data_IF_622213131476
#
_entry.id   IF_622213131476
#
_cell.length_a   1.000
_cell.length_b   1.000
_cell.length_c   1.000
_cell.angle_alpha   90.00
_cell.angle_beta   90.00
_cell.angle_gamma   90.00
#
_symmetry.space_group_name_H-M   'P 1'
#
loop_
_entity.id
_entity.type
_entity.pdbx_description
1 polymer ?
#
# COMPACT_ATOMS: atom_id res chain seq x y z
N UNK A 1 -6.10 10.88 15.77
CA UNK A 1 -5.83 9.74 15.78
C UNK A 1 -5.96 8.81 14.72
N UNK A 2 -4.89 8.08 14.00
CA UNK A 2 -5.54 7.17 12.65
C UNK A 2 -5.97 6.05 13.27
N UNK A 3 -7.33 6.45 13.25
CA UNK A 3 -8.24 4.94 13.66
C UNK A 3 -8.04 4.60 12.38
N UNK A 4 -7.41 3.65 11.91
CA UNK A 4 -6.99 2.55 11.08
C UNK A 4 -6.74 0.98 11.78
N UNK A 5 -6.58 0.02 11.23
CA UNK A 5 -6.23 -0.83 11.12
C UNK A 5 -5.11 -1.13 10.06
N UNK A 6 -3.72 -1.77 10.36
CA UNK A 6 -2.92 -2.21 9.01
C UNK A 6 -3.64 -2.91 8.09
N UNK A 7 -3.40 -2.86 7.15
CA UNK A 7 -3.42 -4.22 5.98
C UNK A 7 -3.09 -5.51 6.52
N UNK A 8 -3.70 -6.60 6.06
CA UNK A 8 -3.49 -7.74 6.40
C UNK A 8 -2.18 -8.57 5.74
N UNK A 9 -1.76 -8.07 4.79
CA UNK A 9 -0.41 -8.06 4.15
C UNK A 9 0.93 -7.47 4.77
N UNK A 10 1.41 -8.22 5.36
CA UNK A 10 2.38 -7.66 6.18
C UNK A 10 3.37 -6.63 5.77
N UNK A 11 3.88 -6.89 4.11
CA UNK A 11 5.00 -5.78 3.82
C UNK A 11 3.84 -4.50 3.55
N UNK A 12 2.84 -4.32 3.46
CA UNK A 12 1.57 -3.44 3.46
C UNK A 12 1.91 -2.74 4.63
N UNK A 13 1.71 -1.05 4.14
CA UNK A 13 1.78 -0.40 4.99
C UNK A 13 0.21 0.82 5.24
N UNK A 14 -0.59 0.21 4.37
CA UNK A 14 -2.16 0.98 4.60
C UNK A 14 -2.65 0.65 5.47
N UNK A 15 -3.32 1.70 5.60
CA UNK A 15 -4.73 1.42 6.65
C UNK A 15 -5.52 1.00 6.24
N UNK A 16 -6.67 0.06 6.61
CA UNK A 16 -8.15 -0.38 6.46
C UNK A 16 -9.21 -0.26 7.73
N UNK A 17 -10.36 0.55 7.12
CA UNK A 17 -11.41 0.02 8.47
C UNK A 17 -11.25 -1.33 9.11
N UNK A 18 -10.94 -2.25 8.85
CA UNK A 18 -11.53 -3.63 9.21
C UNK A 18 -10.00 -4.35 9.78
N UNK A 19 -9.97 -4.90 11.12
CA UNK A 19 -8.88 -6.06 11.03
C UNK A 19 -8.90 -7.08 9.90
N UNK A 20 -7.73 -7.30 9.89
CA UNK A 20 -8.15 -8.42 8.93
C UNK A 20 -8.37 -8.55 7.67
N UNK A 21 -8.89 -6.83 7.11
CA UNK A 21 -9.02 -6.61 5.88
C UNK A 21 -8.17 -5.47 5.03
N UNK A 22 -7.86 -5.92 3.46
CA UNK A 22 -7.16 -6.31 2.93
C UNK A 22 -7.17 -4.33 1.94
N UNK A 23 -6.31 -3.22 2.11
CA UNK A 23 -6.17 -2.54 1.18
C UNK A 23 -6.76 -2.50 -0.09
N UNK A 24 -6.27 -3.71 -0.85
CA UNK A 24 -6.33 -3.72 -2.55
C UNK A 24 -6.62 -5.16 -2.29
N UNK A 25 -7.52 -5.67 -3.39
CA UNK A 25 -7.64 -6.86 -4.11
C UNK A 25 -6.22 -7.79 -4.37
N UNK A 26 -4.95 -6.93 -4.81
CA UNK A 26 -3.99 -7.51 -4.76
C UNK A 26 -3.00 -7.73 -3.78
N UNK A 27 -3.37 -6.75 -2.75
CA UNK A 27 -2.68 -7.46 -0.90
C UNK A 27 -3.10 -9.36 -0.87
N UNK A 28 -4.89 -8.95 -1.01
CA UNK A 28 -5.55 -9.94 -0.64
C UNK A 28 -4.75 -11.28 -1.51
N UNK A 29 -4.54 -11.14 -3.02
CA UNK A 29 -4.04 -12.21 -3.86
C UNK A 29 -2.92 -12.80 -3.37
N UNK A 30 -1.70 -11.29 -3.24
CA UNK A 30 -0.45 -11.97 -2.78
C UNK A 30 -0.39 -12.23 -1.34
N UNK A 31 -1.23 -12.32 -0.46
CA UNK A 31 -1.08 -12.97 0.52
C UNK A 31 -1.59 -14.77 -0.01
N UNK A 32 -2.61 -14.96 -0.44
CA UNK A 32 -3.17 -16.10 -0.72
C UNK A 32 -2.09 -16.91 -1.01
N UNK A 33 -1.55 -16.38 -2.55
CA UNK A 33 -0.50 -16.60 -3.59
C UNK A 33 0.64 -17.47 -2.38
N UNK A 34 1.08 -16.91 -0.95
CA UNK A 34 2.54 -17.38 -0.65
C UNK A 34 3.42 -16.54 -0.96
N UNK A 35 3.15 -15.15 -1.50
CA UNK A 35 4.00 -14.20 -1.93
C UNK A 35 4.68 -13.67 -1.12
N UNK A 36 6.00 -14.25 -0.99
CA UNK A 36 7.02 -13.60 0.65
C UNK A 36 7.81 -12.32 -0.12
N UNK A 37 6.85 -11.83 -1.04
CA UNK A 37 7.97 -10.54 -1.58
C UNK A 37 7.90 -9.62 -0.36
N UNK A 38 9.15 -8.72 -0.15
CA UNK A 38 9.33 -7.99 0.99
C UNK A 38 8.64 -6.66 0.48
N UNK A 39 7.86 -5.97 -0.78
CA UNK A 39 7.34 -5.03 -1.00
C UNK A 39 6.06 -5.21 -1.46
N UNK A 40 4.95 -4.20 -1.11
CA UNK A 40 4.01 -4.27 -1.43
C UNK A 40 3.79 -3.20 -2.98
N UNK A 41 3.01 -3.71 -3.56
CA UNK A 41 3.07 -2.82 -5.27
C UNK A 41 1.06 -2.96 -5.34
N UNK A 42 0.52 -2.54 -4.32
CA UNK A 42 -0.67 -1.64 -4.25
C UNK A 42 -0.88 -0.32 -4.46
N UNK A 43 0.40 0.18 -4.80
CA UNK A 43 0.17 1.44 -5.25
C UNK A 43 -0.40 3.05 -5.09
N UNK A 44 -0.76 2.39 -3.54
CA UNK A 44 -1.01 3.39 -2.39
C UNK A 44 -0.24 4.35 -2.34
N UNK A 45 -0.36 5.41 -1.82
CA UNK A 45 1.01 6.41 -1.62
C UNK A 45 1.95 5.90 -0.13
N UNK A 46 1.01 5.18 0.58
CA UNK A 46 1.66 4.31 1.78
C UNK A 46 2.54 3.76 1.79
N UNK A 47 2.60 2.72 0.81
CA UNK A 47 3.04 1.56 -0.31
C UNK A 47 4.48 2.33 -1.40
N UNK A 48 3.86 3.03 -2.24
CA UNK A 48 4.53 3.42 -3.17
C UNK A 48 5.90 4.60 -2.96
N UNK A 49 5.56 5.00 -1.80
CA UNK A 49 7.02 5.59 -0.69
C UNK A 49 7.82 6.35 -2.02
N UNK A 50 7.54 6.81 -2.88
CA UNK A 50 8.37 7.94 -4.04
C UNK A 50 6.97 7.87 -5.25
N UNK A 51 6.53 8.72 -4.43
CA UNK A 51 5.68 9.70 -5.88
C UNK A 51 5.55 11.14 -5.31
N UNK A 52 7.08 12.08 -5.79
CA UNK A 52 7.38 13.39 -5.62
C UNK A 52 8.70 12.95 -5.99
N UNK A 53 8.76 13.18 -6.94
CA UNK A 53 10.37 13.53 -7.60
C UNK A 53 9.94 13.92 -9.13
N UNK A 54 9.72 15.04 -9.16
CA UNK A 54 9.67 16.05 -10.15
C UNK A 54 8.50 15.37 -11.37
N UNK A 55 7.26 16.68 -11.35
CA UNK A 55 6.69 16.33 -12.72
C UNK A 55 5.95 17.99 -12.73
N UNK A 56 6.40 19.01 -12.67
CA UNK A 56 6.40 20.20 -12.57
C UNK A 56 7.38 20.89 -13.68
N UNK A 57 7.40 20.60 -14.70
CA UNK A 57 7.48 21.44 -15.57
C UNK A 57 6.56 22.63 -16.10
N UNK A 58 7.07 23.86 -15.33
CA UNK A 58 6.17 24.75 -15.68
C UNK A 58 7.01 25.82 -15.82
N UNK A 59 7.08 26.40 -17.37
CA UNK A 59 8.60 27.58 -17.60
C UNK A 59 7.26 28.55 -17.32
N UNK A 60 8.34 29.60 -16.64
CA UNK A 60 8.10 30.98 -17.16
C UNK A 60 9.57 31.71 -16.81
#
# INVERSE_FOLDING_TARGET
MPTGFHCAYPPCRCYVDKPGEYCSAHCRQAKAAGDADTQCHCHHPACTGRAEEDQDGSAD
#
